data_IF_713900591584
#
_entry.id   IF_713900591584
#
_cell.length_a   1.000
_cell.length_b   1.000
_cell.length_c   1.000
_cell.angle_alpha   90.00
_cell.angle_beta   90.00
_cell.angle_gamma   90.00
#
_symmetry.space_group_name_H-M   'P 1'
#
loop_
_entity.id
_entity.type
_entity.pdbx_description
1 polymer ?
#
# COMPACT_ATOMS: atom_id res chain seq x y z
N UNK A 1 -15.85 5.13 -52.06
CA UNK A 1 -14.85 4.53 -51.70
C UNK A 1 -14.27 5.17 -50.06
N UNK A 2 -14.22 4.13 -49.23
CA UNK A 2 -14.02 4.81 -47.88
C UNK A 2 -12.52 5.06 -47.58
N UNK A 3 -11.58 6.08 -46.99
CA UNK A 3 -10.50 6.08 -47.20
C UNK A 3 -10.40 5.48 -45.11
N UNK A 4 -9.29 4.85 -46.04
CA UNK A 4 -8.98 4.14 -44.23
C UNK A 4 -8.51 4.41 -44.10
N UNK A 5 -8.25 5.68 -42.86
CA UNK A 5 -7.09 6.44 -42.07
C UNK A 5 -6.06 5.40 -41.42
N UNK A 6 -4.77 5.02 -42.22
CA UNK A 6 -4.03 4.35 -41.51
C UNK A 6 -3.61 4.78 -39.86
N UNK A 7 -3.67 4.06 -39.23
CA UNK A 7 -3.88 4.27 -37.66
C UNK A 7 -2.68 5.15 -37.19
N UNK A 8 -2.85 6.39 -37.09
CA UNK A 8 -1.62 7.37 -36.81
C UNK A 8 -0.41 7.00 -35.41
N UNK A 9 -0.63 6.26 -34.61
CA UNK A 9 0.26 5.28 -33.86
C UNK A 9 1.08 4.33 -34.26
N UNK A 10 2.13 5.11 -35.04
CA UNK A 10 3.07 4.66 -35.21
C UNK A 10 3.98 3.56 -34.26
N UNK A 11 4.15 4.25 -33.16
CA UNK A 11 4.36 4.04 -31.74
C UNK A 11 3.90 3.60 -30.59
N UNK A 12 3.97 1.91 -30.61
CA UNK A 12 3.41 1.50 -29.48
C UNK A 12 4.08 1.57 -28.12
N UNK A 13 3.41 2.38 -26.64
CA UNK A 13 4.01 2.29 -25.91
C UNK A 13 3.77 1.13 -25.14
N UNK A 14 5.13 0.71 -23.81
CA UNK A 14 4.90 -0.35 -23.56
C UNK A 14 4.22 -0.40 -22.52
N UNK A 15 3.60 -1.36 -22.28
CA UNK A 15 2.61 -1.82 -20.98
C UNK A 15 3.31 -2.92 -20.12
N UNK A 16 3.09 -2.96 -18.80
CA UNK A 16 3.07 -3.73 -17.65
C UNK A 16 1.70 -5.47 -17.98
N UNK A 17 3.01 -6.55 -18.00
CA UNK A 17 2.41 -7.94 -17.92
C UNK A 17 0.27 -7.89 -17.06
N UNK A 18 -0.62 -7.67 -17.68
CA UNK A 18 -1.65 -7.59 -16.72
C UNK A 18 -1.90 -5.95 -16.59
N UNK A 19 -1.57 -5.38 -17.05
CA UNK A 19 -2.03 -3.70 -17.00
C UNK A 19 -1.60 -3.08 -15.62
N UNK A 20 -1.66 -1.58 -15.37
CA UNK A 20 -1.04 -1.21 -14.40
C UNK A 20 -1.95 -1.32 -12.96
N UNK A 21 -2.91 -2.30 -12.63
CA UNK A 21 -3.22 -3.15 -11.46
C UNK A 21 -2.79 -4.26 -11.12
N UNK A 22 -1.79 -4.73 -11.71
CA UNK A 22 -1.08 -5.93 -11.75
C UNK A 22 -0.10 -5.29 -11.41
N UNK A 23 0.75 -4.87 -12.05
CA UNK A 23 2.10 -3.71 -11.41
C UNK A 23 1.76 -3.00 -10.02
N UNK A 24 0.59 -2.49 -9.71
CA UNK A 24 0.46 -1.60 -8.11
C UNK A 24 0.44 -3.13 -7.19
N UNK A 25 -0.02 -4.15 -7.75
CA UNK A 25 -0.58 -5.25 -6.77
C UNK A 25 1.16 -5.76 -6.60
N UNK A 26 1.82 -5.87 -7.63
CA UNK A 26 3.52 -6.53 -7.38
C UNK A 26 4.43 -5.52 -6.53
N UNK A 27 4.17 -4.23 -7.02
CA UNK A 27 4.72 -3.39 -6.07
C UNK A 27 4.67 -3.55 -4.62
N UNK A 28 3.12 -3.91 -4.00
CA UNK A 28 2.61 -4.05 -2.76
C UNK A 28 2.79 -5.05 -2.25
N UNK A 29 3.05 -6.19 -2.80
CA UNK A 29 3.44 -7.68 -2.49
C UNK A 29 4.95 -7.77 -2.42
N UNK A 30 6.02 -7.13 -2.83
CA UNK A 30 7.43 -6.91 -3.18
C UNK A 30 7.89 -5.68 -2.05
N UNK A 31 7.04 -4.85 -1.46
CA UNK A 31 7.10 -3.63 -0.95
C UNK A 31 7.86 -4.07 0.20
N UNK A 32 9.10 -4.35 0.70
CA UNK A 32 9.65 -4.23 2.18
C UNK A 32 9.84 -2.79 3.08
N UNK A 33 9.20 -2.65 4.10
CA UNK A 33 9.81 -1.64 4.48
C UNK A 33 10.91 -1.41 5.19
N UNK A 34 11.63 -0.48 5.08
CA UNK A 34 12.69 -0.41 5.84
C UNK A 34 12.74 -0.28 7.28
N UNK A 35 13.77 -0.86 8.46
CA UNK A 35 13.47 -0.55 9.59
C UNK A 35 14.04 0.68 10.29
N UNK A 36 14.62 1.47 9.28
CA UNK A 36 15.05 2.81 9.61
C UNK A 36 13.72 3.24 9.48
N UNK A 37 13.09 3.27 8.71
CA UNK A 37 11.59 3.98 8.11
C UNK A 37 10.68 3.96 8.72
N UNK A 38 10.66 2.62 9.70
CA UNK A 38 9.65 1.99 10.32
C UNK A 38 9.86 3.07 12.05
N UNK A 39 10.72 2.48 12.52
CA UNK A 39 11.61 3.36 13.62
C UNK A 39 11.26 4.68 14.18
N UNK A 40 11.61 5.10 12.44
CA UNK A 40 11.09 6.99 12.76
C UNK A 40 9.64 7.44 12.68
N UNK A 41 8.80 6.17 11.83
CA UNK A 41 7.57 6.69 11.52
C UNK A 41 7.00 7.24 10.35
N UNK A 42 8.07 7.22 9.58
CA UNK A 42 8.19 7.83 7.73
C UNK A 42 6.91 7.25 7.00
N UNK A 43 6.24 8.58 6.63
CA UNK A 43 6.00 7.57 5.46
C UNK A 43 5.88 9.13 4.18
N UNK A 44 4.78 8.42 2.98
CA UNK A 44 5.03 9.38 1.67
C UNK A 44 4.73 8.70 0.60
N UNK A 45 6.05 9.49 -0.72
CA UNK A 45 5.49 8.84 -1.70
C UNK A 45 6.75 9.45 -2.25
N UNK A 46 7.75 8.06 -2.70
CA UNK A 46 9.00 8.13 -3.04
C UNK A 46 8.69 8.25 -4.85
N UNK A 47 8.93 9.01 -5.63
CA UNK A 47 9.30 9.11 -7.16
C UNK A 47 10.32 8.68 -7.87
N UNK A 48 10.23 7.52 -8.59
CA UNK A 48 11.59 7.06 -9.48
C UNK A 48 11.16 7.34 -11.22
N UNK A 49 12.21 7.72 -11.39
CA UNK A 49 12.37 7.88 -13.32
C UNK A 49 13.14 6.51 -13.73
N UNK A 50 12.85 5.80 -14.26
CA UNK A 50 13.38 5.13 -15.13
C UNK A 50 13.27 4.35 -16.31
N UNK A 51 14.33 3.98 -17.37
CA UNK A 51 14.27 3.69 -18.44
C UNK A 51 14.17 2.23 -18.85
N UNK A 52 13.15 2.01 -19.82
CA UNK A 52 12.69 0.42 -20.66
C UNK A 52 13.49 0.27 -21.23
N UNK A 53 14.15 -0.74 -21.71
CA UNK A 53 14.48 -1.23 -22.54
C UNK A 53 13.54 -1.95 -24.36
N UNK A 54 14.29 -1.70 -25.08
CA UNK A 54 13.17 -2.97 -25.87
C UNK A 54 13.35 -3.92 -26.02
N UNK A 55 13.64 -4.08 -25.11
CA UNK A 55 13.17 -5.92 -24.72
C UNK A 55 12.48 -5.92 -23.46
N UNK A 56 12.03 -4.73 -22.71
CA UNK A 56 10.73 -4.35 -21.51
C UNK A 56 11.86 -4.78 -20.47
N UNK A 57 12.78 -4.95 -20.19
CA UNK A 57 13.66 -4.73 -19.02
C UNK A 57 13.87 -3.57 -18.76
N UNK A 58 14.10 -2.96 -17.44
CA UNK A 58 14.35 -1.74 -16.65
C UNK A 58 15.54 -1.82 -16.91
N UNK A 59 16.36 -0.66 -17.15
CA UNK A 59 18.14 -0.58 -17.59
C UNK A 59 18.51 0.82 -17.10
N UNK A 60 17.92 1.50 -16.44
CA UNK A 60 18.52 2.63 -15.61
C UNK A 60 17.31 3.05 -15.08
N UNK A 61 17.16 3.57 -13.53
CA UNK A 61 16.79 3.70 -12.60
C UNK A 61 17.52 5.14 -11.86
N UNK A 62 16.32 6.47 -11.46
CA UNK A 62 16.99 7.40 -10.89
C UNK A 62 15.60 8.40 -9.94
N UNK A 63 15.75 7.77 -8.47
CA UNK A 63 14.91 8.97 -7.47
C UNK A 63 15.10 10.55 -7.92
N UNK A 64 13.66 10.89 -8.39
CA UNK A 64 13.67 12.24 -8.57
C UNK A 64 13.42 12.82 -7.02
N UNK A 65 12.39 12.43 -6.66
CA UNK A 65 12.28 12.86 -5.12
C UNK A 65 12.13 11.59 -4.35
N UNK A 66 12.91 11.57 -3.18
CA UNK A 66 13.17 10.87 -2.30
C UNK A 66 12.25 11.08 -0.80
N UNK A 67 12.04 10.05 0.05
CA UNK A 67 11.78 10.12 1.56
C UNK A 67 12.85 10.06 2.43
N UNK A 68 14.19 9.45 1.62
CA UNK A 68 15.38 8.73 2.38
C UNK A 68 14.77 7.79 3.34
N UNK A 69 15.59 7.55 4.45
CA UNK A 69 15.45 6.07 5.42
C UNK A 69 15.35 4.96 4.80
N UNK A 70 16.39 5.08 3.88
CA UNK A 70 16.04 3.13 3.10
C UNK A 70 14.89 3.16 2.21
N UNK A 71 13.99 4.25 1.84
CA UNK A 71 12.79 3.60 1.20
C UNK A 71 12.98 4.17 -0.26
N UNK A 72 14.23 5.01 -0.47
CA UNK A 72 14.57 5.55 -1.86
C UNK A 72 15.65 4.09 -2.59
N UNK A 73 16.16 3.48 -1.77
CA UNK A 73 17.02 2.17 -2.31
C UNK A 73 15.97 1.34 -2.61
N UNK A 74 15.24 0.71 -1.58
CA UNK A 74 13.87 -0.23 -1.87
C UNK A 74 13.17 0.44 -3.05
N UNK A 75 12.28 1.66 -3.11
CA UNK A 75 11.64 1.83 -4.47
C UNK A 75 12.79 1.65 -5.75
N UNK A 76 14.25 1.82 -5.70
CA UNK A 76 14.57 1.91 -6.97
C UNK A 76 14.88 0.03 -6.96
N UNK A 77 15.28 -0.44 -5.88
CA UNK A 77 14.97 -2.37 -5.93
C UNK A 77 13.81 -2.41 -6.47
N UNK A 78 12.49 -2.13 -6.52
CA UNK A 78 11.42 -2.81 -6.64
C UNK A 78 11.06 -2.27 -8.38
N UNK A 79 11.48 -1.50 -8.63
CA UNK A 79 11.58 -0.75 -10.03
C UNK A 79 12.14 -1.63 -11.11
N UNK A 80 13.50 -2.06 -10.07
CA UNK A 80 14.87 -2.84 -11.36
C UNK A 80 13.80 -4.34 -11.27
N UNK A 81 12.95 -4.47 -10.95
CA UNK A 81 12.84 -6.00 -11.29
C UNK A 81 11.79 -6.05 -11.53
N UNK A 82 10.99 -4.93 -11.78
CA UNK A 82 9.90 -4.56 -13.06
C UNK A 82 10.21 -4.90 -14.83
N UNK A 83 8.92 -5.93 -14.85
CA UNK A 83 9.63 -6.40 -16.31
C UNK A 83 8.20 -5.62 -17.25
N UNK A 84 8.38 -5.07 -18.08
CA UNK A 84 7.52 -5.07 -19.29
C UNK A 84 7.55 -5.81 -20.63
N UNK A 85 6.41 -5.68 -21.21
CA UNK A 85 5.47 -5.97 -22.58
C UNK A 85 6.27 -4.69 -23.58
N UNK A 86 7.03 -4.91 -24.44
CA UNK A 86 7.17 -3.76 -25.39
C UNK A 86 6.81 -4.43 -26.74
N UNK A 87 5.49 -3.89 -27.51
CA UNK A 87 5.48 -4.13 -28.84
C UNK A 87 6.60 -3.82 -29.65
N UNK A 88 6.56 -4.99 -30.21
CA UNK A 88 7.78 -5.17 -31.47
C UNK A 88 7.52 -4.10 -32.89
N UNK A 89 7.92 -2.88 -32.66
CA UNK A 89 7.14 -1.87 -33.38
C UNK A 89 8.19 -1.56 -35.11
N UNK A 90 8.31 -2.66 -35.90
CA UNK A 90 8.23 -2.06 -37.58
C UNK A 90 10.43 -2.14 -37.33
N UNK A 91 11.16 -2.91 -37.16
CA UNK A 91 12.14 -3.10 -36.40
C UNK A 91 12.97 -2.07 -35.96
N UNK A 92 12.36 -1.75 -34.96
CA UNK A 92 13.19 -0.18 -34.41
C UNK A 92 13.06 -0.48 -32.99
N UNK A 93 14.30 -0.46 -32.55
CA UNK A 93 15.05 -0.29 -30.78
C UNK A 93 14.29 1.02 -30.36
N UNK A 94 13.27 0.68 -29.91
CA UNK A 94 13.15 2.62 -28.58
C UNK A 94 13.37 2.02 -27.36
N UNK A 95 13.99 3.19 -26.66
CA UNK A 95 13.77 3.15 -24.96
C UNK A 95 12.58 4.31 -24.86
N UNK A 96 11.99 3.63 -23.68
CA UNK A 96 11.00 4.35 -23.34
C UNK A 96 11.99 5.27 -21.84
N UNK A 97 11.64 6.43 -21.29
CA UNK A 97 11.22 6.81 -20.15
C UNK A 97 10.45 6.75 -19.43
N UNK A 98 9.88 6.37 -18.42
CA UNK A 98 8.66 6.71 -17.57
C UNK A 98 9.01 7.01 -16.20
N UNK A 99 7.68 7.45 -15.08
CA UNK A 99 7.68 7.93 -13.98
C UNK A 99 7.07 6.89 -13.36
N UNK A 100 7.21 6.48 -11.89
CA UNK A 100 6.09 6.10 -11.40
C UNK A 100 6.25 6.60 -9.54
N UNK A 101 4.99 6.12 -9.27
CA UNK A 101 4.89 7.13 -7.68
C UNK A 101 4.73 5.83 -6.82
N UNK A 102 5.29 5.18 -6.30
CA UNK A 102 5.19 4.54 -4.94
C UNK A 102 5.20 5.22 -3.78
N UNK A 103 3.90 4.47 -2.78
CA UNK A 103 3.43 5.11 -2.07
C UNK A 103 3.97 4.10 -0.49
N UNK A 104 4.82 4.51 0.64
CA UNK A 104 4.92 4.08 1.46
C UNK A 104 3.95 4.42 2.88
N UNK A 105 3.32 3.63 3.53
CA UNK A 105 2.11 4.03 4.23
C UNK A 105 2.69 3.06 5.55
N UNK A 106 2.68 3.39 6.70
CA UNK A 106 2.62 2.51 7.86
C UNK A 106 1.53 1.27 8.09
N UNK A 107 2.09 0.42 8.07
CA UNK A 107 1.20 -0.83 8.26
C UNK A 107 -0.01 -0.71 9.77
N UNK A 108 -0.95 -0.30 9.20
CA UNK A 108 -2.36 -0.03 10.50
C UNK A 108 -2.01 -1.19 11.29
N UNK A 109 -1.85 -0.94 12.40
CA UNK A 109 -2.30 -2.25 13.16
C UNK A 109 -3.45 -2.81 13.17
N UNK A 110 -3.87 -3.99 13.17
CA UNK A 110 -5.08 -4.40 13.19
C UNK A 110 -5.71 -4.45 14.34
N UNK A 111 -6.73 -3.92 14.78
CA UNK A 111 -7.18 -3.68 15.99
C UNK A 111 -8.03 -5.19 16.15
N UNK A 112 -7.82 -5.64 16.89
CA UNK A 112 -8.26 -7.29 17.25
C UNK A 112 -9.36 -7.22 17.56
N UNK A 113 -10.78 -6.82 17.18
CA UNK A 113 -12.03 -6.95 17.77
C UNK A 113 -11.98 -8.08 19.04
N UNK A 114 -11.81 -8.48 19.56
CA UNK A 114 -12.57 -9.41 20.68
C UNK A 114 -13.90 -9.03 21.17
N UNK A 115 -14.97 -9.46 20.34
CA UNK A 115 -16.26 -9.31 21.05
C UNK A 115 -16.32 -10.91 22.20
N UNK A 116 -16.10 -10.54 23.23
CA UNK A 116 -16.49 -11.21 24.37
C UNK A 116 -17.96 -11.28 24.24
N UNK A 117 -18.35 -12.44 23.63
CA UNK A 117 -20.00 -12.18 24.34
C UNK A 117 -20.54 -13.05 25.68
N UNK A 118 -21.20 -12.45 26.11
CA UNK A 118 -21.71 -12.99 28.15
C UNK A 118 -22.63 -13.36 27.48
N UNK A 119 -22.78 -14.95 27.57
CA UNK A 119 -24.32 -15.61 27.81
C UNK A 119 -24.40 -15.49 29.65
N UNK A 120 -24.88 -14.15 29.51
CA UNK A 120 -25.68 -14.13 30.97
C UNK A 120 -26.78 -15.46 31.44
N UNK A 121 -26.10 -16.43 32.32
CA UNK A 121 -26.83 -17.53 32.90
C UNK A 121 -27.45 -16.86 33.97
N UNK A 122 -29.04 -16.52 33.94
CA UNK A 122 -29.81 -16.14 34.98
C UNK A 122 -30.00 -16.84 36.14
N UNK A 123 -29.33 -15.89 37.10
CA UNK A 123 -29.51 -16.19 38.19
C UNK A 123 -31.15 -15.98 38.64
N UNK A 124 -32.12 -16.40 38.66
CA UNK A 124 -33.21 -17.02 39.15
C UNK A 124 -33.58 -15.65 40.65
N UNK A 125 -34.62 -15.18 40.16
CA UNK A 125 -35.38 -13.96 40.90
C UNK A 125 -36.07 -14.49 42.61
N UNK A 126 -35.76 -13.39 43.21
CA UNK A 126 -36.06 -13.70 44.66
C UNK A 126 -36.65 -12.22 44.86
N UNK A 127 -38.14 -12.04 45.19
CA UNK A 127 -38.63 -10.48 45.56
C UNK A 127 -38.44 -10.05 46.95
N UNK A 128 -38.36 -8.89 46.47
CA UNK A 128 -38.63 -7.55 47.62
C UNK A 128 -39.10 -8.06 49.06
N UNK A 129 -38.53 -6.90 49.77
CA UNK A 129 -39.26 -6.51 51.18
C UNK A 129 -38.40 -5.41 51.73
N UNK A 130 -39.42 -4.74 51.81
CA UNK A 130 -38.36 -2.98 52.33
C UNK A 130 -38.48 -3.35 54.17
N UNK A 131 -37.29 -2.62 54.66
CA UNK A 131 -37.36 -1.76 56.15
C UNK A 131 -36.31 -1.07 55.99
N UNK A 132 -36.87 0.01 56.80
CA UNK A 132 -36.26 1.62 56.82
C UNK A 132 -35.05 1.38 57.64
N UNK A 133 -34.20 1.70 57.67
CA UNK A 133 -32.55 1.63 58.32
C UNK A 133 -32.73 3.03 59.11
N UNK A 134 -32.81 2.65 60.38
CA UNK A 134 -32.62 3.32 61.80
C UNK A 134 -31.18 4.34 62.16
N UNK A 135 -30.46 5.34 61.99
CA UNK A 135 -29.29 5.26 62.64
C UNK A 135 -29.35 6.04 64.04
N UNK A 136 -28.49 5.09 65.16
CA UNK A 136 -27.99 5.57 66.35
C UNK A 136 -26.85 6.34 66.18
N UNK A 137 -26.54 7.69 67.05
CA UNK A 137 -25.32 7.67 67.16
C UNK A 137 -25.05 8.12 68.65
N UNK A 138 -23.94 7.58 69.26
CA UNK A 138 -23.05 7.87 70.39
C UNK A 138 -22.31 8.82 70.35
N UNK A 139 -22.41 9.72 71.21
CA UNK A 139 -21.29 11.25 70.90
C UNK A 139 -20.40 10.32 72.56
N UNK A 140 -19.67 10.38 72.60
CA UNK A 140 -18.63 10.26 73.60
C UNK A 140 -17.73 11.85 73.88
N UNK A 141 -18.03 12.48 75.14
CA UNK A 141 -17.30 13.63 75.97
C UNK A 141 -16.02 13.18 76.21
#
# INVERSE_FOLDING_TARGET
MKREVKEKHFLKKPEYPGGPRAMHKFLADNQQYPDSALKNRIEGTVTVRYTIDYLGKVIQTRVIAGIGHGCDEEAERMVSLLKFEVPKTRKMKVQFQKTIHIHFKLPKKKEISTSVSYTLKPAKEEKSSSKPKTYEYRINW
#
